data_IF_603827433841
#
_entry.id   IF_603827433841
#
_cell.length_a   1.000
_cell.length_b   1.000
_cell.length_c   1.000
_cell.angle_alpha   90.00
_cell.angle_beta   90.00
_cell.angle_gamma   90.00
#
_symmetry.space_group_name_H-M   'P 1'
#
loop_
_entity.id
_entity.type
_entity.pdbx_description
1 polymer ?
#
# COMPACT_ATOMS: atom_id res chain seq x y z
N UNK A 1 -8.55 49.85 -6.77
CA UNK A 1 -8.29 48.93 -5.94
C UNK A 1 -9.57 48.38 -5.91
N UNK A 2 -9.94 47.43 -6.66
CA UNK A 2 -11.51 47.07 -6.63
C UNK A 2 -12.07 45.62 -6.32
N UNK A 3 -13.05 45.66 -5.33
CA UNK A 3 -12.79 44.77 -4.28
C UNK A 3 -13.94 43.34 -4.95
N UNK A 4 -14.22 43.69 -5.87
CA UNK A 4 -14.76 42.65 -7.22
C UNK A 4 -14.12 41.36 -7.36
N UNK A 5 -12.75 41.43 -7.46
CA UNK A 5 -11.70 40.56 -7.60
C UNK A 5 -11.27 39.87 -6.12
N UNK A 6 -11.40 39.67 -5.28
CA UNK A 6 -11.52 39.23 -3.71
C UNK A 6 -12.48 37.94 -3.66
N UNK A 7 -13.72 38.15 -3.89
CA UNK A 7 -14.88 37.31 -4.12
C UNK A 7 -14.66 35.77 -4.67
N UNK A 8 -13.86 35.47 -6.07
CA UNK A 8 -13.99 34.50 -7.11
C UNK A 8 -12.64 33.48 -6.27
N UNK A 9 -11.77 34.05 -5.97
CA UNK A 9 -11.12 33.48 -5.24
C UNK A 9 -11.17 32.48 -3.70
N UNK A 10 -12.44 32.81 -3.19
CA UNK A 10 -12.78 32.39 -2.14
C UNK A 10 -13.58 30.69 -2.36
N UNK A 11 -14.46 31.43 -3.52
CA UNK A 11 -15.42 29.84 -3.76
C UNK A 11 -14.94 28.74 -4.41
N UNK A 12 -13.53 29.05 -4.97
CA UNK A 12 -13.22 27.94 -5.67
C UNK A 12 -12.63 27.16 -4.94
N UNK A 13 -11.86 27.36 -3.60
CA UNK A 13 -11.42 27.16 -3.11
C UNK A 13 -12.20 25.93 -2.28
N UNK A 14 -13.45 26.22 -1.85
CA UNK A 14 -14.89 25.47 -1.15
C UNK A 14 -15.32 24.36 -2.26
N UNK A 15 -15.21 24.26 -3.54
CA UNK A 15 -15.98 23.85 -4.29
C UNK A 15 -15.07 22.05 -4.67
N UNK A 16 -13.59 22.88 -4.59
CA UNK A 16 -13.18 21.50 -4.89
C UNK A 16 -12.48 20.45 -3.67
N UNK A 17 -13.08 20.72 -2.44
CA UNK A 17 -13.60 20.12 -1.19
C UNK A 17 -14.61 19.40 -1.31
N UNK A 18 -15.61 19.65 -1.92
CA UNK A 18 -16.94 18.76 -2.42
C UNK A 18 -17.10 17.75 -3.04
N UNK A 19 -15.66 17.91 -4.26
CA UNK A 19 -15.93 17.15 -5.34
C UNK A 19 -14.75 15.52 -4.64
N UNK A 20 -13.65 16.07 -3.67
CA UNK A 20 -13.50 14.91 -2.98
C UNK A 20 -13.92 14.20 -2.49
N UNK A 21 -15.04 14.90 -1.52
CA UNK A 21 -15.69 13.91 -0.77
C UNK A 21 -16.84 12.36 -1.66
N UNK A 22 -16.75 13.09 -2.75
CA UNK A 22 -17.69 11.83 -3.45
C UNK A 22 -16.56 11.12 -4.34
N UNK A 23 -15.61 11.12 -4.76
CA UNK A 23 -14.07 10.01 -5.10
C UNK A 23 -13.61 9.06 -4.00
N UNK A 24 -13.83 9.95 -2.98
CA UNK A 24 -13.34 8.79 -1.58
C UNK A 24 -13.73 8.04 -1.60
N UNK A 25 -15.31 8.15 -1.44
CA UNK A 25 -16.00 6.88 -1.68
C UNK A 25 -16.06 5.79 -2.35
N UNK A 26 -15.95 6.15 -3.96
CA UNK A 26 -16.01 5.28 -4.57
C UNK A 26 -14.57 4.21 -4.42
N UNK A 27 -13.38 5.43 -3.70
CA UNK A 27 -11.95 4.57 -4.03
C UNK A 27 -12.35 2.93 -2.49
N UNK A 28 -12.56 3.37 -1.47
CA UNK A 28 -13.00 2.71 -0.56
C UNK A 28 -13.88 1.29 -0.95
N UNK A 29 -14.83 1.45 -1.86
CA UNK A 29 -16.12 0.55 -2.70
C UNK A 29 -14.84 -0.39 -3.58
N UNK A 30 -14.06 0.11 -4.35
CA UNK A 30 -13.37 -0.55 -4.82
C UNK A 30 -11.85 -1.38 -4.12
N UNK A 31 -11.95 -0.87 -3.21
CA UNK A 31 -10.79 -1.28 -1.98
C UNK A 31 -11.34 -2.59 -1.44
N UNK A 32 -12.08 -2.57 -1.58
CA UNK A 32 -13.33 -3.45 -0.62
C UNK A 32 -13.93 -4.81 -1.66
N UNK A 33 -14.31 -4.69 -3.15
CA UNK A 33 -14.40 -5.22 -4.23
C UNK A 33 -13.24 -6.05 -4.37
N UNK A 34 -11.80 -5.43 -4.51
CA UNK A 34 -10.90 -6.08 -4.86
C UNK A 34 -10.64 -6.90 -3.70
N UNK A 35 -10.59 -6.54 -2.39
CA UNK A 35 -10.59 -7.67 -1.72
C UNK A 35 -11.19 -9.06 -1.49
N UNK A 36 -12.56 -8.69 -2.26
CA UNK A 36 -13.35 -9.85 -2.31
C UNK A 36 -13.07 -10.99 -2.83
N UNK A 37 -12.55 -9.83 -4.79
CA UNK A 37 -11.97 -10.76 -5.42
C UNK A 37 -10.98 -11.59 -4.93
N UNK A 38 -10.12 -10.93 -4.35
CA UNK A 38 -8.98 -11.65 -3.98
C UNK A 38 -9.34 -12.99 -3.09
N UNK A 39 -9.83 -13.04 -2.36
CA UNK A 39 -10.65 -14.14 -0.98
C UNK A 39 -11.00 -15.36 -2.32
N UNK A 40 -11.70 -14.72 -3.68
CA UNK A 40 -11.71 -15.59 -4.26
C UNK A 40 -11.27 -16.35 -5.88
N UNK A 41 -9.45 -15.94 -5.44
CA UNK A 41 -8.64 -16.00 -6.16
C UNK A 41 -9.09 -15.10 -7.52
N UNK A 42 -9.62 -14.52 -7.84
CA UNK A 42 -9.92 -13.78 -8.90
C UNK A 42 -8.68 -12.61 -8.51
N UNK A 43 -7.58 -12.96 -9.13
CA UNK A 43 -6.51 -11.85 -8.97
C UNK A 43 -6.41 -10.82 -10.02
N UNK A 44 -6.73 -11.54 -11.24
CA UNK A 44 -6.38 -10.58 -12.22
C UNK A 44 -7.86 -9.24 -11.86
N UNK A 45 -8.71 -9.07 -11.80
CA UNK A 45 -10.02 -8.40 -11.66
C UNK A 45 -9.33 -7.93 -10.14
N UNK A 46 -9.34 -7.97 -9.00
CA UNK A 46 -8.58 -7.69 -8.12
C UNK A 46 -7.78 -6.48 -8.49
N UNK A 47 -6.22 -6.82 -9.39
CA UNK A 47 -5.80 -5.53 -9.21
C UNK A 47 -6.09 -4.76 -10.28
N UNK A 48 -7.31 -5.07 -11.19
CA UNK A 48 -8.09 -3.98 -11.44
C UNK A 48 -8.80 -2.93 -10.70
N UNK A 49 -9.10 -3.69 -9.57
CA UNK A 49 -9.77 -3.02 -8.29
C UNK A 49 -9.28 -1.71 -7.69
N UNK A 50 -7.88 -2.62 -7.52
CA UNK A 50 -7.18 -1.84 -6.30
C UNK A 50 -6.50 -0.94 -6.95
N UNK A 51 -5.82 -0.76 -8.33
CA UNK A 51 -5.46 0.30 -9.76
C UNK A 51 -6.79 1.42 -9.66
N UNK A 52 -7.97 0.72 -9.92
CA UNK A 52 -8.94 1.90 -9.48
C UNK A 52 -9.13 2.99 -8.31
N UNK A 53 -9.21 2.07 -7.36
CA UNK A 53 -8.92 2.52 -5.71
C UNK A 53 -8.26 3.66 -5.91
N UNK A 54 -6.48 3.16 -5.96
CA UNK A 54 -5.35 4.45 -6.19
C UNK A 54 -5.77 5.26 -7.39
N UNK A 55 -6.25 5.02 -8.39
CA UNK A 55 -6.73 5.96 -9.41
C UNK A 55 -7.72 7.23 -8.38
N UNK A 56 -8.38 6.90 -8.02
CA UNK A 56 -9.20 7.86 -7.02
C UNK A 56 -8.68 8.30 -6.16
N UNK A 57 -8.30 7.60 -4.78
CA UNK A 57 -7.27 8.33 -3.57
C UNK A 57 -6.07 7.65 -3.86
N UNK A 58 -5.27 8.40 -3.86
CA UNK A 58 -3.58 8.00 -4.21
C UNK A 58 -3.18 7.89 -2.84
N UNK A 59 -4.20 8.36 -1.59
CA UNK A 59 -3.27 8.52 -0.37
C UNK A 59 -4.15 6.84 0.41
N UNK A 60 -5.02 6.13 -0.37
CA UNK A 60 -5.55 5.02 0.04
C UNK A 60 -4.34 3.83 0.44
N UNK A 61 -3.53 4.04 1.51
CA UNK A 61 -2.65 3.32 2.09
C UNK A 61 -2.53 1.81 1.90
N UNK A 62 -4.21 1.15 2.35
CA UNK A 62 -4.57 -0.19 2.01
C UNK A 62 -4.61 -0.53 0.70
N UNK A 63 -4.48 0.46 -0.08
CA UNK A 63 -5.21 -0.60 -1.71
C UNK A 63 -3.53 -0.30 -2.19
N UNK A 64 -2.42 -0.14 -1.49
CA UNK A 64 -0.91 -0.20 -2.23
C UNK A 64 -0.64 -1.19 -1.31
N UNK A 65 -1.10 -1.63 0.11
CA UNK A 65 -0.94 -2.24 0.79
C UNK A 65 -1.31 -3.95 0.40
N UNK A 66 -2.35 -3.68 0.08
CA UNK A 66 -3.05 -5.56 -0.64
C UNK A 66 -2.58 -5.19 -2.35
N UNK A 67 -1.97 -4.56 -3.01
CA UNK A 67 -1.83 -4.78 -4.51
C UNK A 67 -0.45 -4.92 -4.49
N UNK A 68 0.63 -4.74 -3.55
CA UNK A 68 1.61 -5.23 -2.95
C UNK A 68 2.11 -6.76 -2.44
N UNK A 69 1.03 -6.74 -1.59
CA UNK A 69 0.77 -8.38 -1.49
C UNK A 69 0.17 -9.45 -2.47
N UNK A 70 -0.40 -9.38 -3.47
CA UNK A 70 -0.76 -9.79 -4.65
C UNK A 70 0.09 -9.71 -5.36
N UNK A 71 0.86 -8.48 -6.22
CA UNK A 71 2.07 -8.59 -6.58
C UNK A 71 2.96 -9.70 -6.32
N UNK A 72 2.93 -9.68 -5.10
CA UNK A 72 4.44 -10.95 -4.40
C UNK A 72 3.62 -12.14 -4.75
N UNK A 73 2.43 -12.24 -4.81
CA UNK A 73 1.95 -14.25 -4.60
C UNK A 73 1.94 -13.86 -6.54
N UNK A 74 2.32 -13.27 -7.09
CA UNK A 74 2.51 -13.60 -8.45
C UNK A 74 3.97 -13.49 -8.72
N UNK A 75 4.65 -13.11 -7.87
CA UNK A 75 6.48 -13.47 -7.97
C UNK A 75 6.92 -12.01 -8.68
N UNK A 76 5.69 -10.86 -8.55
CA UNK A 76 6.30 -9.86 -9.29
C UNK A 76 6.65 -8.89 -8.61
N UNK A 77 7.95 -9.23 -7.82
CA UNK A 77 8.72 -8.76 -6.71
C UNK A 77 9.31 -7.35 -7.05
N UNK A 78 9.29 -6.96 -7.78
CA UNK A 78 9.73 -5.77 -7.87
C UNK A 78 8.31 -4.51 -7.88
N UNK A 79 7.13 -4.70 -8.39
CA UNK A 79 5.86 -4.26 -8.77
C UNK A 79 5.81 -4.02 -6.74
N UNK A 80 5.52 -5.48 -6.50
CA UNK A 80 5.53 -5.09 -4.78
C UNK A 80 6.42 -4.62 -3.93
N UNK A 81 7.58 -4.43 -4.27
CA UNK A 81 8.62 -3.24 -3.69
C UNK A 81 7.89 -2.16 -4.08
N UNK A 82 7.58 -1.71 -5.09
CA UNK A 82 6.90 -0.41 -5.01
C UNK A 82 5.99 -0.03 -4.31
N UNK A 83 4.81 -0.95 -4.39
CA UNK A 83 3.65 -0.34 -4.11
C UNK A 83 3.88 -0.73 -2.20
N UNK A 84 5.21 -1.43 -1.44
CA UNK A 84 5.29 -1.45 0.06
C UNK A 84 5.68 0.03 0.80
N UNK A 85 6.73 0.08 -0.80
CA UNK A 85 7.20 1.97 -0.49
C UNK A 85 6.49 2.58 -0.11
N UNK A 86 5.55 2.88 -0.92
CA UNK A 86 4.40 3.63 -1.23
C UNK A 86 3.64 3.35 0.20
N UNK A 87 3.19 2.33 0.57
CA UNK A 87 2.66 2.19 1.69
C UNK A 87 3.38 2.84 2.81
N UNK A 88 4.62 2.53 3.20
CA UNK A 88 5.63 3.44 4.02
C UNK A 88 6.04 4.75 3.87
N UNK A 89 5.62 4.98 2.84
CA UNK A 89 5.42 6.64 2.68
C UNK A 89 4.29 7.44 2.94
N UNK A 90 3.36 6.52 2.80
CA UNK A 90 1.98 7.04 3.40
C UNK A 90 1.66 6.77 4.96
N UNK A 91 2.03 5.86 5.03
CA UNK A 91 2.16 5.14 6.82
C UNK A 91 3.11 4.48 6.88
N UNK A 92 4.43 5.86 7.46
CA UNK A 92 5.77 4.74 8.26
C UNK A 92 5.57 3.89 9.74
N UNK A 93 4.31 4.06 10.04
CA UNK A 93 3.96 3.21 11.42
C UNK A 93 3.20 1.98 11.01
N UNK A 94 3.20 1.42 9.74
CA UNK A 94 2.42 0.57 9.15
C UNK A 94 3.47 -0.98 9.38
N UNK A 95 3.48 -1.28 10.75
CA UNK A 95 4.72 -2.63 10.82
C UNK A 95 4.73 -3.93 10.08
N UNK A 96 3.66 -3.97 9.48
CA UNK A 96 3.39 -5.09 8.20
C UNK A 96 3.87 -4.83 7.21
N UNK A 97 3.78 -3.71 6.88
CA UNK A 97 4.65 -3.33 5.44
C UNK A 97 6.23 -3.14 5.38
N UNK A 98 6.59 -3.10 6.53
CA UNK A 98 8.09 -3.01 6.73
C UNK A 98 8.05 -4.71 6.54
N UNK A 99 7.49 -5.83 7.14
CA UNK A 99 7.85 -6.84 6.99
C UNK A 99 7.75 -7.47 5.72
N UNK A 100 6.45 -7.15 4.98
CA UNK A 100 6.02 -7.59 3.78
C UNK A 100 7.23 -6.96 2.74
N UNK A 101 7.56 -6.12 2.78
CA UNK A 101 8.86 -5.89 1.96
C UNK A 101 9.91 -6.74 2.29
N UNK A 102 10.43 -6.88 3.93
CA UNK A 102 11.17 -7.52 4.13
C UNK A 102 11.43 -9.33 3.51
N UNK A 103 10.21 -10.08 3.73
CA UNK A 103 9.95 -10.86 2.75
C UNK A 103 10.37 -10.56 1.29
N UNK A 104 9.94 -10.17 0.40
CA UNK A 104 10.19 -9.76 -0.82
C UNK A 104 11.11 -9.40 -1.18
N UNK A 105 11.85 -8.69 -0.37
CA UNK A 105 13.51 -8.39 -0.49
C UNK A 105 14.23 -9.97 -0.10
N UNK A 106 13.86 -10.82 0.69
CA UNK A 106 14.45 -12.03 1.36
C UNK A 106 14.12 -13.14 -0.29
N UNK A 107 13.40 -13.02 -0.37
CA UNK A 107 12.70 -13.41 -1.63
C UNK A 107 13.53 -13.51 -3.04
N UNK A 108 14.29 -12.17 -3.54
CA UNK A 108 15.05 -11.39 -3.91
C UNK A 108 16.75 -11.73 -3.82
N UNK A 109 16.98 -12.48 -2.48
CA UNK A 109 18.20 -12.64 -2.40
C UNK A 109 18.93 -11.34 -1.36
N UNK A 110 18.09 -10.39 -1.36
CA UNK A 110 18.86 -9.18 -0.65
C UNK A 110 18.53 -9.12 1.01
N UNK A 111 19.42 -10.43 1.64
CA UNK A 111 19.28 -10.68 2.98
C UNK A 111 19.88 -9.15 3.87
N UNK A 112 20.60 -8.66 3.68
CA UNK A 112 20.29 -7.60 4.52
C UNK A 112 20.13 -6.59 4.51
N UNK A 113 19.23 -5.65 3.39
CA UNK A 113 18.63 -5.07 3.00
C UNK A 113 16.83 -5.48 3.76
N UNK A 114 16.53 -7.16 3.91
CA UNK A 114 15.40 -7.38 4.52
C UNK A 114 15.65 -7.81 6.10
N UNK A 115 16.79 -7.62 6.61
CA UNK A 115 17.26 -7.55 7.81
C UNK A 115 16.81 -6.46 8.75
N UNK A 116 16.95 -5.11 7.75
CA UNK A 116 16.67 -3.81 8.47
C UNK A 116 15.23 -3.47 8.31
N UNK A 117 14.25 -3.92 7.41
CA UNK A 117 13.23 -3.83 7.45
C UNK A 117 13.01 -4.93 8.46
N UNK A 118 12.62 -5.94 8.64
CA UNK A 118 12.66 -6.77 10.09
C UNK A 118 12.85 -5.78 11.39
N UNK A 119 14.46 -5.74 11.37
CA UNK A 119 14.74 -4.70 12.35
C UNK A 119 13.39 -3.39 12.93
N UNK A 120 13.36 -2.98 11.90
CA UNK A 120 12.56 -1.99 11.39
C UNK A 120 10.94 -2.47 12.36
N UNK A 121 10.40 -3.11 11.75
CA UNK A 121 8.93 -4.08 11.91
C UNK A 121 8.90 -4.19 13.70
N UNK A 122 10.04 -4.99 13.97
CA UNK A 122 10.31 -5.00 15.37
C UNK A 122 10.18 -3.89 16.09
N UNK A 123 10.77 -2.29 16.01
CA UNK A 123 10.77 -1.47 16.81
C UNK A 123 9.34 -1.04 16.65
N UNK A 124 8.39 -1.62 15.68
CA UNK A 124 7.03 -0.96 15.13
C UNK A 124 5.99 -2.17 16.52
N UNK A 125 6.70 -2.96 16.91
CA UNK A 125 5.96 -4.04 17.97
C UNK A 125 5.55 -5.32 17.15
N UNK A 126 6.29 -5.88 16.29
CA UNK A 126 6.17 -7.25 15.61
C UNK A 126 6.75 -7.58 16.63
N UNK A 127 6.93 -9.31 16.49
CA UNK A 127 7.62 -10.04 17.12
C UNK A 127 8.84 -10.46 16.45
N UNK A 128 9.59 -10.44 16.96
CA UNK A 128 11.25 -10.39 16.31
C UNK A 128 11.40 -12.34 16.38
N UNK A 129 11.05 -12.87 16.83
CA UNK A 129 11.09 -14.32 16.65
C UNK A 129 10.59 -14.75 15.36
N UNK A 130 9.16 -14.85 15.43
CA UNK A 130 8.35 -14.86 14.37
C UNK A 130 8.49 -14.51 13.22
N UNK A 131 9.23 -13.34 13.36
CA UNK A 131 9.67 -12.44 11.61
C UNK A 131 10.65 -13.19 11.47
N UNK A 132 11.90 -13.66 12.19
CA UNK A 132 13.14 -14.18 11.83
C UNK A 132 13.01 -15.81 11.07
N UNK A 133 11.82 -16.30 12.10
CA UNK A 133 11.58 -17.71 12.04
C UNK A 133 11.12 -18.00 9.87
N UNK A 134 9.97 -16.84 9.64
CA UNK A 134 9.67 -16.59 8.55
C UNK A 134 10.64 -16.49 8.00
N UNK A 135 11.23 -15.34 7.69
CA UNK A 135 12.41 -14.79 6.60
C UNK A 135 13.29 -15.81 6.57
N UNK A 136 13.61 -17.00 7.58
CA UNK A 136 14.63 -18.28 7.44
C UNK A 136 14.37 -19.29 6.79
N UNK A 137 13.00 -19.37 6.72
CA UNK A 137 11.62 -20.32 5.74
C UNK A 137 12.06 -19.85 4.58
N UNK A 138 11.99 -18.77 4.31
CA UNK A 138 12.22 -18.34 2.79
C UNK A 138 13.48 -18.36 2.03
N UNK A 139 14.69 -18.21 3.24
CA UNK A 139 15.50 -18.61 2.95
C UNK A 139 16.34 -19.55 2.24
N UNK A 140 15.59 -20.82 2.84
CA UNK A 140 15.44 -21.98 2.95
C UNK A 140 15.28 -22.97 1.78
N UNK A 141 14.29 -21.70 0.78
CA UNK A 141 13.08 -22.75 0.04
C UNK A 141 13.70 -22.08 -1.10
N UNK A 142 14.64 -21.11 -1.15
CA UNK A 142 15.36 -20.34 -2.61
C UNK A 142 16.50 -21.41 -3.28
#
# INVERSE_FOLDING_TARGET
MNWQSVRIVAAILVTSLLAACGDLGDAQAYLDAGSDLQEQGKLDESLLHYDKAIGLDAELTLAYFKRGALYETRREFEKALEDYNETIRLDPQLAEAYFYRARTKALQGQDIEAKQDVDRAVELGLDRAALEADIERIKSRR
#
